data_IF_407565984840
#
_entry.id   IF_407565984840
#
_cell.length_a   1.000
_cell.length_b   1.000
_cell.length_c   1.000
_cell.angle_alpha   90.00
_cell.angle_beta   90.00
_cell.angle_gamma   90.00
#
_symmetry.space_group_name_H-M   'P 1'
#
loop_
_entity.id
_entity.type
_entity.pdbx_description
1 polymer ?
#
# COMPACT_ATOMS: atom_id res chain seq x y z
N UNK A 1 -6.87 8.78 10.04
CA UNK A 1 -6.49 8.25 8.95
C UNK A 1 -6.83 6.79 9.02
N UNK A 2 -7.58 6.41 7.53
CA UNK A 2 -8.28 5.13 7.54
C UNK A 2 -7.58 4.45 6.57
N UNK A 3 -7.52 2.98 5.97
CA UNK A 3 -6.91 2.39 5.94
C UNK A 3 -8.31 1.07 5.27
N UNK A 4 -8.25 1.49 3.77
CA UNK A 4 -9.37 0.13 3.22
C UNK A 4 -8.23 -0.37 2.63
N UNK A 5 -8.36 -1.69 2.84
CA UNK A 5 -8.06 -2.98 2.11
C UNK A 5 -8.97 -3.59 1.28
N UNK A 6 -8.46 -4.02 0.38
CA UNK A 6 -8.61 -4.71 -1.38
C UNK A 6 -8.27 -5.75 -1.41
N UNK A 7 -8.84 -6.64 -1.25
CA UNK A 7 -8.49 -8.26 -1.52
C UNK A 7 -8.65 -8.27 -3.08
N UNK A 8 -7.27 -8.17 -3.61
CA UNK A 8 -7.58 -8.41 -4.73
C UNK A 8 -7.15 -10.10 -5.25
N UNK A 9 -6.24 -10.77 -3.98
CA UNK A 9 -6.11 -12.10 -4.28
C UNK A 9 -5.92 -12.58 -2.63
N UNK A 10 -6.62 -13.68 -2.23
CA UNK A 10 -6.55 -13.91 -0.59
C UNK A 10 -6.01 -15.23 -0.66
N UNK A 11 -5.04 -16.26 -2.32
CA UNK A 11 -4.34 -17.10 -2.07
C UNK A 11 -3.20 -17.20 -1.48
N UNK A 12 -2.60 -18.17 -0.55
CA UNK A 12 -1.45 -18.27 -0.18
C UNK A 12 -0.42 -18.00 -0.59
N UNK A 13 0.74 -16.63 -0.36
CA UNK A 13 2.03 -16.05 -1.23
C UNK A 13 2.31 -17.92 -1.94
N UNK A 14 3.08 -17.68 -2.72
CA UNK A 14 3.91 -19.14 -3.47
C UNK A 14 5.58 -18.78 -2.62
N UNK A 15 5.92 -17.35 -2.22
CA UNK A 15 6.91 -17.57 -1.50
C UNK A 15 6.61 -16.45 -0.51
N UNK A 16 7.71 -16.83 0.83
CA UNK A 16 7.20 -16.07 1.91
C UNK A 16 8.19 -14.85 1.65
N UNK A 17 7.83 -13.86 2.52
CA UNK A 17 8.43 -12.53 2.85
C UNK A 17 10.21 -12.61 2.93
N UNK A 18 10.34 -13.46 3.65
CA UNK A 18 11.91 -13.89 4.01
C UNK A 18 12.83 -14.11 2.99
N UNK A 19 11.90 -15.16 1.99
CA UNK A 19 12.58 -15.52 0.91
C UNK A 19 13.10 -14.29 -0.20
N UNK A 20 11.63 -13.48 -0.27
CA UNK A 20 11.59 -11.94 -0.90
C UNK A 20 12.73 -11.36 -0.22
N UNK A 21 13.19 -11.12 0.66
CA UNK A 21 14.29 -9.86 1.74
C UNK A 21 15.54 -10.76 1.03
N UNK A 22 15.73 -12.40 0.95
CA UNK A 22 17.09 -12.72 0.43
C UNK A 22 17.20 -11.84 -0.87
N UNK A 23 16.87 -12.21 -1.85
CA UNK A 23 16.77 -11.56 -3.01
C UNK A 23 17.22 -10.13 -3.07
N UNK A 24 17.45 -9.21 -2.16
CA UNK A 24 18.01 -8.01 -2.27
C UNK A 24 19.33 -7.51 -1.41
N UNK A 25 20.29 -9.39 -1.12
CA UNK A 25 21.69 -9.61 -1.11
C UNK A 25 22.01 -9.39 -2.17
N UNK A 26 21.28 -9.48 -3.61
CA UNK A 26 22.28 -10.34 -4.84
C UNK A 26 21.50 -9.35 -5.94
N UNK A 27 19.86 -8.42 -5.61
CA UNK A 27 19.70 -7.35 -6.50
C UNK A 27 20.55 -6.31 -6.59
N UNK A 28 21.01 -6.15 -8.60
CA UNK A 28 22.25 -4.98 -8.22
C UNK A 28 21.54 -3.69 -8.30
N UNK A 29 20.21 -3.20 -7.55
CA UNK A 29 19.78 -1.86 -7.28
C UNK A 29 19.54 -1.62 -6.06
N UNK A 30 20.04 -2.96 -5.20
CA UNK A 30 19.91 -2.29 -3.54
C UNK A 30 20.49 -1.34 -2.92
N UNK A 31 21.56 -1.33 -3.33
CA UNK A 31 22.30 -0.15 -2.53
C UNK A 31 21.94 1.29 -3.22
N UNK A 32 21.29 1.66 -4.05
CA UNK A 32 20.50 3.12 -4.08
C UNK A 32 18.98 2.74 -3.61
N UNK A 33 18.54 1.44 -3.24
CA UNK A 33 17.00 1.18 -2.58
C UNK A 33 17.49 1.72 -1.46
N UNK A 34 18.48 1.50 -0.89
CA UNK A 34 19.06 1.23 0.89
C UNK A 34 19.01 3.20 0.97
N UNK A 35 20.05 3.72 0.25
CA UNK A 35 19.80 5.48 -0.51
C UNK A 35 18.61 6.11 -0.13
N UNK A 36 17.46 5.62 -0.94
CA UNK A 36 16.12 6.54 -1.02
C UNK A 36 15.61 6.16 0.53
N UNK A 37 15.62 4.74 1.06
CA UNK A 37 14.35 4.31 1.99
C UNK A 37 15.24 5.16 3.73
N UNK A 38 16.84 5.48 3.54
CA UNK A 38 17.11 6.53 4.48
C UNK A 38 16.58 7.83 4.12
N UNK A 39 16.85 8.47 2.92
CA UNK A 39 16.04 9.88 2.34
C UNK A 39 14.64 9.89 3.02
N UNK A 40 13.79 9.10 2.41
CA UNK A 40 12.62 8.91 2.71
C UNK A 40 12.04 9.02 3.48
N UNK A 41 12.67 8.43 5.01
CA UNK A 41 12.32 8.39 6.41
C UNK A 41 12.37 9.68 6.87
N UNK A 42 13.48 10.05 6.58
CA UNK A 42 13.63 11.40 7.44
C UNK A 42 12.89 12.44 6.55
N UNK A 43 12.19 12.66 5.65
CA UNK A 43 11.41 12.91 4.78
C UNK A 43 9.97 12.80 5.64
N UNK A 44 9.69 11.60 5.65
CA UNK A 44 8.03 11.51 6.32
C UNK A 44 7.90 12.13 7.41
N UNK A 45 8.84 11.48 8.52
CA UNK A 45 9.14 12.63 9.54
C UNK A 45 8.63 14.27 9.65
N UNK A 46 9.35 14.67 8.37
CA UNK A 46 8.85 15.99 8.54
C UNK A 46 7.62 16.03 8.03
N UNK A 47 6.73 15.25 7.10
CA UNK A 47 5.79 15.25 6.37
C UNK A 47 4.51 14.88 7.28
N UNK A 48 4.58 13.78 8.33
CA UNK A 48 3.90 13.16 9.23
C UNK A 48 3.45 14.69 10.06
N UNK A 49 4.73 15.35 10.26
CA UNK A 49 4.80 16.60 11.79
C UNK A 49 3.98 17.71 11.11
N UNK A 50 4.27 17.64 9.60
CA UNK A 50 3.43 19.07 9.05
C UNK A 50 2.37 19.01 8.46
N UNK A 51 1.74 17.77 8.81
CA UNK A 51 0.65 17.30 8.11
C UNK A 51 0.34 17.56 6.72
N UNK A 52 1.88 17.35 5.86
CA UNK A 52 2.16 17.81 4.31
C UNK A 52 1.23 16.44 3.43
N UNK A 53 0.15 16.48 3.43
CA UNK A 53 -0.57 15.16 2.79
C UNK A 53 -0.26 14.56 0.91
N UNK A 54 -0.08 16.38 0.36
CA UNK A 54 0.42 15.18 -0.89
C UNK A 54 1.72 14.95 -0.79
N UNK A 55 2.59 15.24 -0.37
CA UNK A 55 4.32 14.94 0.19
C UNK A 55 4.44 13.21 1.10
N UNK A 56 3.25 12.98 1.83
CA UNK A 56 2.68 11.58 2.11
C UNK A 56 2.38 10.95 1.21
N UNK A 57 1.81 11.08 0.25
CA UNK A 57 1.02 10.44 -0.76
C UNK A 57 2.09 9.80 -1.93
N UNK A 58 3.02 11.09 -2.01
CA UNK A 58 4.50 10.68 -3.25
C UNK A 58 5.38 9.78 -2.65
N UNK A 59 5.87 9.88 -1.47
CA UNK A 59 6.57 9.27 -0.83
C UNK A 59 5.95 7.82 -0.45
N UNK A 60 4.97 7.79 -0.20
CA UNK A 60 3.73 6.02 0.11
C UNK A 60 3.94 5.21 -1.05
N UNK A 61 2.98 5.80 -2.28
CA UNK A 61 3.39 5.58 -3.53
C UNK A 61 4.40 5.04 -4.41
N UNK A 62 5.32 6.07 -3.63
CA UNK A 62 6.79 5.47 -4.55
C UNK A 62 7.74 4.31 -4.21
N UNK A 63 7.90 4.41 -2.47
CA UNK A 63 8.38 3.32 -1.42
C UNK A 63 6.80 2.09 -2.21
N UNK A 64 6.47 1.82 -2.23
CA UNK A 64 5.33 0.61 -2.70
C UNK A 64 5.69 0.18 -4.17
N UNK A 65 6.00 1.19 -4.92
CA UNK A 65 6.18 1.04 -6.80
C UNK A 65 7.69 0.65 -6.58
N UNK A 66 8.52 0.84 -5.60
CA UNK A 66 9.97 0.92 -5.67
C UNK A 66 10.15 -0.91 -5.03
N UNK A 67 9.44 -1.33 -4.21
CA UNK A 67 9.51 -2.41 -3.59
C UNK A 67 9.25 -3.57 -4.42
N UNK A 68 8.31 -3.09 -5.77
CA UNK A 68 7.68 -4.05 -6.09
C UNK A 68 8.76 -3.90 -7.74
N UNK A 69 9.57 -3.20 -8.03
CA UNK A 69 10.42 -2.83 -9.35
C UNK A 69 11.70 -3.50 -8.62
N UNK A 70 12.22 -4.04 -7.26
CA UNK A 70 13.04 -4.82 -7.21
C UNK A 70 12.82 -5.44 -7.12
N UNK A 71 11.60 -6.78 -6.74
CA UNK A 71 11.35 -8.25 -7.19
C UNK A 71 11.02 -8.14 -8.27
N UNK A 72 10.82 -7.81 -9.27
CA UNK A 72 10.65 -7.70 -10.69
C UNK A 72 12.00 -8.25 -11.32
N UNK A 73 12.72 -7.37 -10.74
CA UNK A 73 14.54 -7.34 -10.79
C UNK A 73 15.41 -8.15 -10.32
N UNK A 74 14.69 -8.87 -9.57
CA UNK A 74 15.64 -10.36 -8.58
C UNK A 74 15.24 -11.41 -9.94
N UNK A 75 16.66 -11.68 -9.48
CA UNK A 75 16.98 -13.40 -9.85
C UNK A 75 16.31 -14.45 -9.32
N UNK A 76 15.87 -15.36 -9.49
CA UNK A 76 14.86 -14.96 -10.54
C UNK A 76 13.86 -13.84 -10.16
N UNK A 77 13.45 -13.08 -11.02
CA UNK A 77 11.98 -11.92 -11.12
C UNK A 77 10.76 -12.53 -10.76
N UNK A 78 10.13 -11.63 -9.62
CA UNK A 78 9.01 -12.14 -9.03
C UNK A 78 7.81 -10.79 -9.65
N UNK A 79 6.51 -11.21 -10.11
CA UNK A 79 5.67 -10.23 -9.93
C UNK A 79 5.09 -10.29 -8.70
N UNK A 80 4.58 -9.39 -7.84
CA UNK A 80 3.55 -9.16 -6.57
C UNK A 80 2.87 -8.41 -7.09
N UNK A 81 2.22 -7.68 -7.97
CA UNK A 81 1.41 -7.44 -8.41
C UNK A 81 0.69 -8.14 -9.04
N UNK A 82 -0.62 -8.40 -9.37
CA UNK A 82 -1.96 -8.80 -10.30
C UNK A 82 -2.50 -7.96 -11.18
N UNK A 83 -3.34 -8.19 -12.39
CA UNK A 83 -3.60 -7.40 -13.55
C UNK A 83 -4.86 -6.38 -12.80
N UNK A 84 -5.53 -7.04 -11.49
CA UNK A 84 -6.48 -6.29 -10.60
C UNK A 84 -5.87 -5.17 -9.52
N UNK A 85 -4.63 -5.20 -9.15
CA UNK A 85 -3.62 -4.99 -8.13
C UNK A 85 -3.89 -3.28 -9.49
N UNK A 86 -3.08 -3.25 -10.68
CA UNK A 86 -2.82 -2.06 -12.00
C UNK A 86 -4.04 -1.59 -11.71
N UNK A 87 -5.06 -2.21 -12.22
CA UNK A 87 -6.45 -1.41 -12.66
C UNK A 87 -7.13 -0.68 -11.17
N UNK A 88 -7.02 -1.10 -9.80
CA UNK A 88 -6.70 -0.01 -8.72
C UNK A 88 -5.75 1.19 -9.06
N UNK A 89 -4.71 0.71 -8.86
CA UNK A 89 -3.35 1.55 -8.64
C UNK A 89 -3.98 2.82 -9.89
N UNK A 90 -4.04 2.66 -11.11
CA UNK A 90 -4.62 4.01 -12.19
C UNK A 90 -6.06 4.39 -11.83
N UNK A 91 -7.10 3.59 -11.42
CA UNK A 91 -8.67 3.94 -11.35
C UNK A 91 -8.26 5.41 -10.11
N UNK A 92 -7.42 4.73 -9.07
CA UNK A 92 -6.98 5.74 -7.53
C UNK A 92 -6.43 7.03 -8.30
N UNK A 93 -5.31 6.65 -9.01
CA UNK A 93 -4.20 7.88 -9.63
C UNK A 93 -5.64 8.89 -10.31
N UNK A 94 -6.74 8.34 -12.07
CA UNK A 94 -7.72 9.39 -11.90
C UNK A 94 -8.71 9.78 -11.21
N UNK A 95 -8.87 9.00 -10.12
CA UNK A 95 -9.87 9.48 -9.15
C UNK A 95 -9.44 11.01 -8.15
N UNK A 96 -7.92 10.80 -7.60
CA UNK A 96 -7.30 11.71 -7.58
C UNK A 96 -7.29 13.11 -8.01
N UNK A 97 -6.77 12.83 -9.08
CA UNK A 97 -6.75 13.97 -9.97
C UNK A 97 -7.77 14.66 -10.62
N UNK A 98 -9.33 13.63 -10.54
CA UNK A 98 -10.04 14.63 -11.21
C UNK A 98 -10.72 15.38 -9.91
N UNK A 99 -10.69 14.52 -8.90
CA UNK A 99 -11.81 15.23 -7.53
C UNK A 99 -10.85 15.81 -6.16
N UNK A 100 -9.46 16.04 -6.58
CA UNK A 100 -8.53 16.48 -5.82
C UNK A 100 -8.55 15.84 -4.27
N UNK A 101 -9.22 14.89 -4.16
CA UNK A 101 -9.25 13.98 -3.11
C UNK A 101 -8.03 13.40 -2.50
N UNK A 102 -7.70 13.44 -1.45
CA UNK A 102 -5.90 13.04 -1.34
C UNK A 102 -6.44 11.64 -0.62
N UNK A 103 -6.07 10.70 -1.53
CA UNK A 103 -5.91 9.22 -1.30
C UNK A 103 -5.00 8.65 -1.57
N UNK A 104 -3.96 7.58 -1.36
CA UNK A 104 -2.81 7.10 -1.36
C UNK A 104 -3.31 5.46 -1.98
N UNK A 105 -2.45 4.90 -2.35
CA UNK A 105 -2.33 3.28 -2.32
C UNK A 105 -0.81 2.76 -1.63
N UNK A 106 -0.95 2.23 -0.97
CA UNK A 106 0.27 1.47 -0.72
C UNK A 106 0.30 -0.56 -0.86
N UNK A 107 1.51 -1.18 -0.61
CA UNK A 107 1.23 -2.24 -1.35
C UNK A 107 2.75 -2.97 -0.48
N UNK A 108 1.99 -3.94 0.07
CA UNK A 108 2.90 -5.37 0.87
C UNK A 108 3.65 -6.02 -0.14
N UNK A 109 3.93 -6.97 0.08
CA UNK A 109 4.82 -8.14 -1.09
C UNK A 109 3.05 -9.17 -1.20
N UNK A 110 2.54 -8.68 -1.98
CA UNK A 110 1.64 -9.74 -3.09
C UNK A 110 0.88 -8.17 -3.78
N UNK A 111 -0.55 -9.03 -3.80
CA UNK A 111 -1.39 -7.85 -5.15
C UNK A 111 -2.31 -7.19 -3.92
N UNK A 112 -2.45 -7.55 -2.90
CA UNK A 112 -3.76 -6.68 -2.10
C UNK A 112 -3.58 -5.33 -1.77
N UNK A 113 -4.08 -4.35 -2.03
CA UNK A 113 -3.84 -3.07 -1.98
C UNK A 113 -4.33 -1.74 -0.84
N UNK A 114 -3.47 -1.41 -0.05
CA UNK A 114 -4.09 -0.59 0.99
C UNK A 114 -4.51 0.78 0.81
N UNK A 115 -5.55 1.68 0.93
CA UNK A 115 -5.81 2.50 0.49
C UNK A 115 -6.36 3.52 1.96
N UNK A 116 -5.07 4.21 1.40
CA UNK A 116 -4.75 5.21 3.05
C UNK A 116 -5.57 6.72 2.32
N UNK A 117 -6.38 7.52 3.64
CA UNK A 117 -6.90 8.67 3.36
C UNK A 117 -7.31 8.96 4.29
N UNK A 118 -7.52 10.28 4.33
CA UNK A 118 -8.18 11.42 5.83
C UNK A 118 -9.57 10.60 5.48
N UNK A 119 -9.93 10.77 7.11
CA UNK A 119 -11.50 10.51 7.45
C UNK A 119 -12.38 11.59 7.13
N UNK A 120 -12.28 13.08 6.24
CA UNK A 120 -13.23 13.66 6.29
C UNK A 120 -13.53 13.31 4.51
N UNK A 121 -12.43 12.49 4.10
CA UNK A 121 -13.28 11.93 2.42
C UNK A 121 -13.86 10.34 2.45
N UNK A 122 -14.25 10.14 4.21
CA UNK A 122 -14.60 8.34 4.08
C UNK A 122 -15.91 7.58 3.46
N UNK A 123 -16.63 9.17 2.81
CA UNK A 123 -18.12 8.56 2.72
C UNK A 123 -17.60 8.56 0.96
N UNK A 124 -16.60 9.20 0.58
CA UNK A 124 -16.45 9.16 -1.38
C UNK A 124 -15.59 8.14 -1.76
N UNK A 125 -14.48 7.87 -0.20
CA UNK A 125 -13.88 7.00 -0.95
C UNK A 125 -14.60 5.51 -0.56
N UNK A 126 -15.52 5.72 0.38
CA UNK A 126 -15.77 3.94 0.47
C UNK A 126 -17.23 4.40 -0.90
N UNK A 127 -17.51 5.08 -1.44
CA UNK A 127 -18.74 5.19 -2.47
C UNK A 127 -17.50 4.60 -4.42
N UNK A 128 -16.55 5.07 -3.75
CA UNK A 128 -15.47 4.74 -5.22
C UNK A 128 -15.30 3.38 -4.98
N UNK A 129 -15.19 2.63 -3.48
CA UNK A 129 -14.54 1.23 -3.47
C UNK A 129 -16.09 0.55 -4.16
N UNK A 130 -16.82 1.14 -3.72
CA UNK A 130 -18.39 -0.05 -4.14
C UNK A 130 -18.59 0.11 -5.80
N UNK A 131 -18.61 0.84 -6.00
CA UNK A 131 -19.07 1.67 -7.43
C UNK A 131 -17.73 0.73 -8.53
N UNK A 132 -16.61 0.67 -7.97
CA UNK A 132 -16.08 0.68 -8.76
C UNK A 132 -14.45 -0.73 -9.03
N UNK A 133 -13.98 -0.60 -7.67
CA UNK A 133 -12.57 -0.81 -6.77
C UNK A 133 -13.40 -2.33 -6.47
N UNK A 134 -14.55 -2.96 -6.02
CA UNK A 134 -14.95 -3.85 -5.70
C UNK A 134 -14.76 -5.00 -6.59
N UNK A 135 -14.94 -4.76 -8.03
CA UNK A 135 -15.33 -5.71 -9.40
C UNK A 135 -13.26 -6.65 -9.31
N UNK A 136 -12.53 -5.82 -8.78
CA UNK A 136 -11.29 -6.18 -8.61
C UNK A 136 -10.92 -7.03 -7.57
N UNK A 137 -11.48 -7.34 -6.87
CA UNK A 137 -11.63 -7.79 -5.13
C UNK A 137 -12.23 -9.57 -5.55
N UNK A 138 -11.46 -10.43 -4.70
CA UNK A 138 -12.03 -11.62 -4.25
C UNK A 138 -13.23 -11.79 -3.33
N UNK A 139 -14.43 -12.74 -3.91
CA UNK A 139 -15.25 -12.19 -3.11
C UNK A 139 -16.20 -10.98 -2.89
N UNK A 140 -15.83 -9.61 -3.45
CA UNK A 140 -16.33 -8.75 -3.36
C UNK A 140 -17.09 -7.89 -2.18
N UNK A 141 -15.13 -8.09 -1.42
CA UNK A 141 -15.01 -6.96 -0.13
C UNK A 141 -13.78 -6.59 0.06
N UNK A 142 -13.90 -5.29 0.88
CA UNK A 142 -12.68 -4.86 1.29
C UNK A 142 -12.62 -5.16 3.06
N UNK A 143 -11.61 -4.70 3.58
CA UNK A 143 -11.59 -4.51 5.28
C UNK A 143 -11.59 -3.19 5.47
N UNK A 144 -12.68 -2.51 6.08
CA UNK A 144 -12.50 -1.36 6.63
C UNK A 144 -11.58 -1.23 7.86
N UNK A 145 -10.30 -0.42 8.24
CA UNK A 145 -9.83 -0.60 9.27
C UNK A 145 -9.49 0.79 9.16
N UNK A 146 -8.31 1.47 9.91
CA UNK A 146 -8.07 2.54 10.64
C UNK A 146 -6.95 2.50 11.78
N UNK A 147 -5.75 3.76 11.71
CA UNK A 147 -5.27 3.76 12.83
C UNK A 147 -6.31 3.79 14.12
N UNK A 148 -5.29 2.50 15.02
CA UNK A 148 -5.24 1.69 16.15
C UNK A 148 -4.60 2.28 17.23
N UNK A 149 -5.41 1.99 18.53
CA UNK A 149 -4.68 2.79 19.92
C UNK A 149 -3.50 1.16 20.05
N UNK A 150 -2.89 0.99 19.55
CA UNK A 150 -1.71 -0.11 19.86
C UNK A 150 -2.73 -1.79 20.59
N UNK A 151 -1.10 -2.44 21.03
CA UNK A 151 -1.38 -3.68 21.68
C UNK A 151 -2.18 -3.15 23.23
N UNK A 152 -3.08 -3.90 23.08
CA UNK A 152 -4.08 -3.83 24.71
C UNK A 152 -3.48 -5.04 25.64
N UNK A 153 -3.50 -5.13 26.64
CA UNK A 153 -3.73 -6.11 27.51
C UNK A 153 -4.50 -6.78 28.30
N UNK A 154 -4.88 -8.26 27.65
CA UNK A 154 -6.10 -8.74 27.38
C UNK A 154 -6.52 -9.50 28.91
N UNK A 155 -6.86 -9.18 29.58
CA UNK A 155 -7.56 -9.21 31.01
C UNK A 155 -8.85 -10.12 30.85
N UNK A 156 -8.31 -11.37 31.25
CA UNK A 156 -9.77 -12.38 31.84
C UNK A 156 -10.41 -11.76 32.70
N UNK A 157 -11.79 -11.19 32.76
CA UNK A 157 -12.34 -10.88 33.52
C UNK A 157 -13.38 -12.65 34.06
N UNK A 158 -13.50 -12.56 35.25
CA UNK A 158 -13.24 -13.87 36.09
C UNK A 158 -14.90 -13.73 36.19
#
# INVERSE_FOLDING_TARGET
MNDAILIVNDKTKKTGSSTGHALMETNPYASARYHQAHQHVIQLHDVLTLGNMDRFIEIVEQEALTLHALMMASQPGYMLMEGGTLSIVNLIRQFRNDTKIPLCFTLDAGPNVHLLYPDAYKTEIVDLINRELLLFCTSNHFLDDGIGSGPAKVTNQE
#
